data_IF_184222846275
#
_entry.id   IF_184222846275
#
_cell.length_a   1.000
_cell.length_b   1.000
_cell.length_c   1.000
_cell.angle_alpha   90.00
_cell.angle_beta   90.00
_cell.angle_gamma   90.00
#
_symmetry.space_group_name_H-M   'P 1'
#
loop_
_entity.id
_entity.type
_entity.pdbx_description
1 polymer ?
#
# COMPACT_ATOMS: atom_id res chain seq x y z
N UNK A 1 -2.40 30.28 1.72
CA UNK A 1 -2.59 28.64 1.18
C UNK A 1 -3.48 27.44 2.31
N UNK A 2 -4.13 28.27 3.70
CA UNK A 2 -5.04 27.81 4.46
C UNK A 2 -6.31 27.95 3.86
N UNK A 3 -6.74 28.80 2.91
CA UNK A 3 -7.73 29.44 2.75
C UNK A 3 -7.97 28.13 1.47
N UNK A 4 -7.08 27.59 0.49
CA UNK A 4 -7.51 27.29 -0.13
C UNK A 4 -7.38 25.23 0.02
N UNK A 5 -7.16 25.47 1.35
CA UNK A 5 -7.13 23.53 2.42
C UNK A 5 -8.48 23.26 3.04
N UNK A 6 -9.00 24.25 3.16
CA UNK A 6 -9.89 24.82 3.95
C UNK A 6 -11.29 24.52 3.05
N UNK A 7 -11.34 25.49 1.68
CA UNK A 7 -12.26 25.28 0.93
C UNK A 7 -12.13 23.64 0.04
N UNK A 8 -10.80 23.30 -0.29
CA UNK A 8 -10.77 22.23 -0.73
C UNK A 8 -11.69 20.59 0.56
N UNK A 9 -11.00 21.11 1.40
CA UNK A 9 -11.50 20.04 2.41
C UNK A 9 -12.96 19.91 2.36
N UNK A 10 -13.93 20.94 2.13
CA UNK A 10 -15.32 20.82 2.87
C UNK A 10 -15.43 19.93 1.01
N UNK A 11 -15.52 21.12 0.15
CA UNK A 11 -15.81 20.30 -0.75
C UNK A 11 -15.78 18.24 -1.00
N UNK A 12 -14.45 18.20 -0.80
CA UNK A 12 -13.95 16.79 -0.81
C UNK A 12 -15.41 16.00 0.38
N UNK A 13 -15.26 16.21 1.19
CA UNK A 13 -15.67 15.66 2.48
C UNK A 13 -17.50 16.06 2.37
N UNK A 14 -17.90 16.99 1.71
CA UNK A 14 -18.90 17.20 2.03
C UNK A 14 -20.03 16.78 0.36
N UNK A 15 -19.55 16.33 -0.73
CA UNK A 15 -20.19 16.57 -1.71
C UNK A 15 -19.81 15.43 -2.95
N UNK A 16 -19.21 14.61 -2.10
CA UNK A 16 -19.19 12.88 -2.70
C UNK A 16 -18.83 12.61 -4.26
N UNK A 17 -17.84 13.86 -4.32
CA UNK A 17 -18.17 13.40 -6.39
C UNK A 17 -16.82 12.43 -6.50
N UNK A 18 -16.41 12.36 -7.90
CA UNK A 18 -15.66 11.56 -8.23
C UNK A 18 -14.69 11.85 -8.09
N UNK A 19 -13.58 11.37 -8.10
CA UNK A 19 -12.18 11.26 -7.88
C UNK A 19 -11.47 12.43 -9.04
N UNK A 20 -11.87 11.84 -10.19
CA UNK A 20 -11.07 12.36 -11.52
C UNK A 20 -11.85 14.04 -11.34
N UNK A 21 -13.07 14.27 -10.88
CA UNK A 21 -13.70 15.53 -10.86
C UNK A 21 -12.49 16.87 -10.24
N UNK A 22 -12.16 15.80 -9.06
CA UNK A 22 -11.62 16.58 -7.65
C UNK A 22 -9.89 16.93 -8.17
N UNK A 23 -9.47 15.59 -8.99
CA UNK A 23 -7.94 15.95 -10.11
C UNK A 23 -7.84 17.06 -10.68
N UNK A 24 -9.15 17.01 -11.62
CA UNK A 24 -9.95 18.17 -12.61
C UNK A 24 -9.75 20.03 -11.96
N UNK A 25 -10.23 19.68 -10.28
CA UNK A 25 -10.18 20.76 -10.04
C UNK A 25 -9.40 20.87 -9.02
N UNK A 26 -8.63 20.14 -8.76
CA UNK A 26 -7.43 20.46 -7.68
C UNK A 26 -6.23 19.78 -8.12
N UNK A 27 -5.54 19.86 -9.46
CA UNK A 27 -4.17 19.16 -10.35
C UNK A 27 -2.96 19.35 -9.03
N UNK A 28 -2.85 20.06 -8.26
CA UNK A 28 -2.04 19.93 -7.59
C UNK A 28 -1.80 18.27 -6.48
N UNK A 29 -3.36 18.21 -6.72
CA UNK A 29 -3.20 16.54 -5.69
C UNK A 29 -2.99 15.69 -6.45
N UNK A 30 -2.30 15.85 -7.55
CA UNK A 30 -1.47 14.53 -8.47
C UNK A 30 0.19 14.93 -8.05
N UNK A 31 0.45 15.82 -7.07
CA UNK A 31 2.49 16.17 -6.74
C UNK A 31 2.29 15.47 -5.45
N UNK A 32 3.11 14.91 -5.76
CA UNK A 32 3.52 14.15 -3.74
C UNK A 32 4.35 14.87 -2.67
N UNK A 33 4.46 16.52 -2.71
CA UNK A 33 4.94 17.04 -1.83
C UNK A 33 3.17 17.48 -1.58
N UNK A 34 2.17 17.58 -2.32
CA UNK A 34 1.36 18.48 -1.92
C UNK A 34 0.43 17.10 -1.46
N UNK A 35 0.25 16.05 -1.66
CA UNK A 35 0.26 14.82 -1.20
C UNK A 35 0.29 14.50 0.66
N UNK A 36 1.76 14.60 0.65
CA UNK A 36 2.76 14.69 1.70
C UNK A 36 1.92 15.77 2.75
N UNK A 37 2.30 17.12 2.62
CA UNK A 37 1.50 18.18 2.84
C UNK A 37 0.01 18.37 3.12
N UNK A 38 -0.76 17.85 2.46
CA UNK A 38 -2.04 17.53 2.76
C UNK A 38 -2.65 15.94 4.10
N UNK A 39 -1.74 15.56 3.84
CA UNK A 39 -1.57 13.78 4.76
C UNK A 39 -1.15 14.68 6.53
N UNK A 40 -0.01 15.78 5.93
CA UNK A 40 0.57 16.34 7.40
C UNK A 40 -0.53 17.13 7.86
N UNK A 41 -1.08 17.67 7.24
CA UNK A 41 -2.41 18.92 7.75
C UNK A 41 -3.39 18.14 8.64
N UNK A 42 -4.10 17.01 7.97
CA UNK A 42 -4.95 16.05 8.42
C UNK A 42 -4.46 15.28 9.34
N UNK A 43 -3.56 14.82 9.86
CA UNK A 43 -2.99 13.72 10.92
C UNK A 43 -1.86 14.05 11.70
N UNK A 44 -1.13 15.27 11.53
CA UNK A 44 -0.18 15.91 12.01
C UNK A 44 1.41 14.70 12.04
N UNK A 45 1.36 14.07 11.32
CA UNK A 45 2.38 13.22 10.89
C UNK A 45 3.36 13.02 9.46
N UNK A 46 4.72 13.19 9.56
CA UNK A 46 5.39 13.17 8.22
C UNK A 46 5.30 11.75 7.99
N UNK A 47 4.50 11.60 6.25
CA UNK A 47 4.15 10.37 5.98
C UNK A 47 5.41 9.69 5.38
N UNK A 48 6.14 9.83 5.13
CA UNK A 48 7.54 9.06 4.34
C UNK A 48 8.65 8.85 5.51
N UNK A 49 8.45 10.23 6.45
CA UNK A 49 9.45 9.43 7.50
C UNK A 49 9.17 8.55 8.56
N UNK A 50 7.62 9.00 9.16
CA UNK A 50 7.16 7.97 10.28
C UNK A 50 6.63 6.72 9.50
N UNK A 51 6.45 6.49 7.99
CA UNK A 51 6.16 5.13 7.18
C UNK A 51 7.19 3.92 6.68
N UNK A 52 8.38 5.21 6.75
CA UNK A 52 9.58 3.97 6.54
C UNK A 52 10.56 3.82 7.26
N UNK A 53 10.55 4.33 8.57
CA UNK A 53 11.31 3.99 10.03
C UNK A 53 10.70 3.05 10.61
N UNK A 54 9.23 3.02 10.51
CA UNK A 54 8.41 1.95 11.36
C UNK A 54 8.20 0.69 10.40
N UNK A 55 8.20 0.84 8.82
CA UNK A 55 8.17 -0.48 8.31
C UNK A 55 9.47 -1.24 8.36
N UNK A 56 10.41 -0.20 8.37
CA UNK A 56 12.06 -0.74 8.77
C UNK A 56 12.19 -1.42 9.75
N UNK A 57 12.12 -0.62 10.73
CA UNK A 57 12.30 -1.14 12.43
C UNK A 57 11.21 -3.00 12.31
N UNK A 58 10.28 -2.79 11.58
CA UNK A 58 9.58 -4.01 11.99
C UNK A 58 9.96 -5.61 10.73
N UNK A 59 10.34 -4.90 9.99
CA UNK A 59 10.78 -5.57 8.79
C UNK A 59 11.65 -7.12 8.71
N UNK A 60 12.84 -6.95 9.76
CA UNK A 60 13.34 -8.49 9.99
C UNK A 60 12.42 -9.17 11.07
N UNK A 61 11.74 -8.56 12.07
CA UNK A 61 11.15 -9.37 12.78
C UNK A 61 9.22 -10.05 11.57
N UNK A 62 8.67 -8.86 10.78
CA UNK A 62 7.77 -9.78 9.69
C UNK A 62 7.89 -10.24 9.26
N UNK A 63 9.49 -10.16 8.54
CA UNK A 63 9.74 -12.00 7.56
C UNK A 63 10.01 -13.07 8.93
N UNK A 64 10.51 -13.29 9.39
CA UNK A 64 10.97 -14.03 10.39
C UNK A 64 9.20 -14.60 10.81
N UNK A 65 8.41 -14.07 11.28
CA UNK A 65 7.07 -14.44 11.14
C UNK A 65 6.38 -14.72 10.12
N UNK A 66 6.08 -14.47 9.38
CA UNK A 66 5.93 -14.83 7.38
C UNK A 66 6.20 -16.40 7.20
N UNK A 67 7.79 -16.13 7.36
CA UNK A 67 8.58 -17.17 6.76
C UNK A 67 7.88 -18.66 7.90
N UNK A 68 7.82 -18.72 9.33
CA UNK A 68 7.43 -19.50 9.95
C UNK A 68 5.46 -19.81 9.74
N UNK A 69 5.40 -19.34 8.87
CA UNK A 69 3.83 -19.14 8.71
C UNK A 69 3.49 -20.09 7.72
N UNK A 70 4.63 -19.47 6.34
CA UNK A 70 4.94 -19.77 5.31
C UNK A 70 4.90 -21.67 5.62
N UNK A 71 5.83 -22.06 6.36
CA UNK A 71 6.00 -23.66 6.61
C UNK A 71 5.05 -24.17 7.01
N UNK A 72 3.66 -23.49 7.12
CA UNK A 72 2.89 -24.30 7.61
C UNK A 72 1.83 -24.86 6.68
N UNK A 73 0.59 -25.58 6.98
CA UNK A 73 -0.22 -25.73 5.96
C UNK A 73 -1.39 -24.85 5.85
N UNK A 74 -2.29 -24.81 4.52
CA UNK A 74 -3.24 -24.25 3.94
C UNK A 74 -3.17 -22.66 2.84
N UNK A 75 -4.07 -22.21 2.31
CA UNK A 75 -3.79 -21.55 0.96
C UNK A 75 -2.96 -19.87 1.59
N UNK A 76 -3.22 -19.85 3.00
CA UNK A 76 -2.48 -18.48 3.30
C UNK A 76 -0.49 -18.88 3.56
N UNK A 77 -0.47 -20.06 3.69
CA UNK A 77 0.94 -20.67 3.97
C UNK A 77 1.81 -20.98 2.66
N UNK A 78 0.80 -21.62 1.65
CA UNK A 78 1.22 -21.77 0.24
C UNK A 78 1.45 -20.37 -0.66
N UNK A 79 0.84 -18.99 -0.43
CA UNK A 79 1.26 -18.20 -1.06
C UNK A 79 2.66 -17.44 -0.16
N UNK A 80 2.23 -17.52 1.08
CA UNK A 80 3.85 -17.21 1.72
C UNK A 80 5.07 -17.76 1.01
N UNK A 81 4.88 -19.21 1.20
CA UNK A 81 5.90 -19.75 1.05
C UNK A 81 6.24 -19.14 -0.68
N UNK A 82 5.17 -19.62 -1.56
CA UNK A 82 5.01 -18.89 -2.97
C UNK A 82 6.26 -17.55 -3.30
N UNK A 83 6.25 -16.37 -2.54
CA UNK A 83 6.35 -15.65 -2.37
C UNK A 83 7.38 -15.24 -1.95
N UNK A 84 8.09 -16.27 -0.86
CA UNK A 84 8.96 -16.21 -0.08
C UNK A 84 10.17 -17.01 -0.92
N UNK A 85 9.44 -17.83 -2.11
CA UNK A 85 10.66 -18.20 -2.75
C UNK A 85 11.25 -17.21 -3.85
N UNK A 86 10.37 -16.69 -4.54
CA UNK A 86 10.99 -15.97 -5.49
C UNK A 86 11.11 -14.61 -4.85
N UNK A 87 11.05 -13.89 -3.77
CA UNK A 87 12.40 -13.68 -3.07
C UNK A 87 13.82 -14.31 -2.46
N UNK A 88 14.06 -15.58 -2.21
CA UNK A 88 15.30 -15.77 -2.23
C UNK A 88 15.94 -16.33 -3.54
N UNK A 89 15.04 -16.02 -5.09
CA UNK A 89 15.96 -15.98 -5.98
C UNK A 89 16.35 -14.59 -6.41
N UNK A 90 16.17 -13.94 -6.15
CA UNK A 90 16.33 -12.32 -5.85
C UNK A 90 18.06 -12.63 -5.48
N UNK A 91 19.24 -12.19 -6.76
CA UNK A 91 20.88 -11.44 -6.82
C UNK A 91 20.55 -10.75 -6.10
N UNK A 92 20.16 -9.73 -5.56
CA UNK A 92 20.88 -8.40 -4.68
C UNK A 92 19.28 -8.22 -4.28
N UNK A 93 19.22 -8.53 -2.74
CA UNK A 93 18.08 -7.92 -1.92
C UNK A 93 18.85 -6.46 -1.50
N UNK A 94 18.21 -5.13 -1.77
CA UNK A 94 18.06 -3.62 -1.35
C UNK A 94 16.92 -3.61 -0.23
N UNK A 95 17.15 -2.32 0.08
CA UNK A 95 15.96 -1.58 1.26
C UNK A 95 14.53 -1.75 0.27
N UNK A 96 14.22 -1.40 -1.06
CA UNK A 96 12.97 -1.68 -2.08
C UNK A 96 12.74 -2.95 -1.71
N UNK A 97 13.19 -3.76 -1.93
CA UNK A 97 12.95 -5.54 -2.21
C UNK A 97 12.77 -5.94 -0.78
N UNK A 98 13.18 -5.50 0.27
CA UNK A 98 13.08 -5.84 1.52
C UNK A 98 11.29 -5.25 1.93
N UNK A 99 11.35 -4.57 2.17
CA UNK A 99 9.75 -3.13 1.67
C UNK A 99 9.01 -3.97 1.35
N UNK A 100 9.15 -4.25 -0.18
CA UNK A 100 8.28 -4.68 -1.00
C UNK A 100 7.45 -6.17 -0.88
N UNK A 101 8.67 -6.95 -0.31
CA UNK A 101 8.18 -8.64 0.23
C UNK A 101 7.53 -8.34 1.04
N UNK A 102 7.38 -7.29 2.48
CA UNK A 102 6.79 -7.36 3.67
C UNK A 102 5.32 -6.40 2.75
N UNK A 103 5.40 -5.96 2.15
CA UNK A 103 3.99 -5.34 2.09
C UNK A 103 3.07 -6.46 1.07
N UNK A 104 3.98 -7.29 0.63
CA UNK A 104 2.85 -8.14 -0.64
C UNK A 104 2.91 -9.23 0.06
N UNK A 105 3.85 -9.23 1.66
CA UNK A 105 3.05 -10.81 2.37
C UNK A 105 2.19 -10.53 3.64
N UNK A 106 1.93 -8.77 3.56
CA UNK A 106 1.45 -8.39 4.74
C UNK A 106 -0.61 -9.03 4.78
N UNK A 107 -1.42 -8.72 3.21
CA UNK A 107 -2.32 -9.49 2.98
C UNK A 107 -2.76 -10.58 3.13
N UNK A 108 -1.67 -12.12 2.54
CA UNK A 108 -1.98 -13.35 3.01
C UNK A 108 -1.48 -13.67 4.34
N UNK A 109 -0.58 -13.25 5.27
CA UNK A 109 -0.97 -13.17 6.03
C UNK A 109 -1.76 -13.09 6.86
N UNK A 110 -2.42 -11.99 6.81
CA UNK A 110 -3.79 -11.79 7.58
C UNK A 110 -4.69 -12.33 6.83
N UNK A 111 -4.86 -12.80 5.74
CA UNK A 111 -5.48 -13.96 5.30
C UNK A 111 -6.40 -12.88 4.46
N UNK A 112 -6.31 -12.00 3.65
CA UNK A 112 -6.79 -11.48 2.97
C UNK A 112 -6.35 -11.49 1.55
N UNK A 113 -7.40 -11.02 0.91
CA UNK A 113 -6.73 -10.92 -0.87
C UNK A 113 -6.22 -9.77 -1.41
N UNK A 114 -5.27 -9.71 -2.42
CA UNK A 114 -5.08 -8.80 -2.98
C UNK A 114 -4.78 -8.51 -4.17
N UNK A 115 -5.81 -9.54 -4.71
CA UNK A 115 -5.47 -9.84 -6.06
C UNK A 115 -6.34 -8.52 -6.79
N UNK A 116 -7.46 -7.76 -6.08
CA UNK A 116 -7.97 -6.57 -6.47
C UNK A 116 -7.37 -4.98 -6.57
N UNK A 117 -6.23 -5.50 -5.23
CA UNK A 117 -5.03 -4.26 -5.49
C UNK A 117 -3.79 -4.21 -5.89
N UNK A 118 -3.25 -5.04 -5.86
CA UNK A 118 -2.54 -5.12 -6.47
C UNK A 118 -2.78 -5.58 -8.55
N UNK A 119 -3.16 -4.65 -9.01
CA UNK A 119 -3.38 -5.34 -10.53
C UNK A 119 -2.12 -5.19 -11.38
N UNK A 120 -1.73 -6.30 -11.81
CA UNK A 120 -0.76 -6.79 -12.86
C UNK A 120 -1.01 -6.60 -13.86
N UNK A 121 -0.18 -6.02 -14.72
CA UNK A 121 -0.31 -5.66 -15.93
C UNK A 121 0.82 -6.28 -16.95
N UNK A 122 0.85 -6.86 -17.89
CA UNK A 122 1.78 -7.69 -18.56
C UNK A 122 0.99 -6.80 -19.98
N UNK A 123 2.19 -6.07 -20.02
CA UNK A 123 2.06 -5.40 -21.92
C UNK A 123 2.06 -6.18 -22.96
N UNK A 124 2.29 -7.07 -22.80
CA UNK A 124 2.44 -7.80 -23.83
C UNK A 124 1.72 -9.16 -24.33
N UNK A 125 1.10 -9.51 -22.96
CA UNK A 125 -0.18 -10.55 -23.20
C UNK A 125 -1.52 -9.29 -23.64
N UNK A 126 -1.79 -8.31 -22.97
CA UNK A 126 -3.17 -7.84 -22.92
C UNK A 126 -2.88 -6.18 -23.79
N UNK A 127 -4.05 -6.15 -24.71
CA UNK A 127 -3.95 -4.53 -25.43
C UNK A 127 -4.81 -3.76 -24.64
N UNK A 128 -5.49 -3.74 -24.04
CA UNK A 128 -6.41 -2.87 -23.16
C UNK A 128 -6.62 -2.86 -21.47
N UNK A 129 -5.62 -2.33 -20.86
CA UNK A 129 -5.57 -2.10 -19.39
C UNK A 129 -7.02 -1.86 -19.11
N UNK A 130 -7.81 -2.72 -18.74
CA UNK A 130 -9.26 -2.93 -17.65
C UNK A 130 -9.05 -2.48 -15.68
N UNK A 131 -8.88 -1.07 -15.90
CA UNK A 131 -8.89 -0.71 -14.41
C UNK A 131 -9.92 -0.25 -13.89
N UNK A 132 -11.20 -0.16 -14.61
CA UNK A 132 -12.59 0.35 -14.56
C UNK A 132 -13.04 -0.27 -13.00
N UNK A 133 -12.64 -1.69 -12.64
CA UNK A 133 -13.13 -2.45 -11.21
C UNK A 133 -12.38 -2.21 -10.60
N UNK A 134 -11.46 -1.12 -10.43
CA UNK A 134 -10.45 -1.42 -9.11
C UNK A 134 -10.98 0.37 -8.65
N UNK A 135 -11.36 0.49 -7.43
CA UNK A 135 -12.22 1.50 -6.51
C UNK A 135 -10.49 2.29 -6.04
N UNK A 136 -9.67 1.37 -5.66
CA UNK A 136 -8.54 1.91 -4.99
C UNK A 136 -7.79 0.61 -5.13
N UNK A 137 -6.45 1.25 -6.08
CA UNK A 137 -4.85 0.18 -5.80
C UNK A 137 -3.74 0.35 -6.44
N UNK A 138 -2.97 -0.56 -6.86
CA UNK A 138 -1.82 -0.44 -7.37
C UNK A 138 -1.42 -0.93 -8.43
N UNK A 139 -1.58 -0.50 -9.34
CA UNK A 139 -0.80 -0.85 -10.84
C UNK A 139 0.33 -1.13 -11.09
N UNK A 140 1.16 -2.36 -11.29
CA UNK A 140 2.68 -2.87 -11.57
C UNK A 140 2.42 -3.67 -12.96
N UNK A 141 3.29 -3.19 -13.95
CA UNK A 141 3.96 -3.51 -15.09
C UNK A 141 5.26 -3.93 -15.18
N UNK A 142 5.26 -5.17 -16.03
CA UNK A 142 6.67 -5.43 -16.43
C UNK A 142 6.49 -5.22 -17.91
N UNK A 143 7.97 -5.40 -19.11
CA UNK A 143 7.88 -5.21 -20.16
C UNK A 143 8.55 -6.82 -20.31
N UNK A 144 9.15 -7.41 -19.49
CA UNK A 144 9.36 -8.78 -19.30
C UNK A 144 8.70 -9.89 -18.02
N UNK A 145 8.81 -10.95 -18.65
CA UNK A 145 8.26 -12.19 -17.65
C UNK A 145 9.00 -12.64 -16.73
N UNK A 146 10.00 -11.62 -15.89
CA UNK A 146 10.82 -12.40 -14.77
C UNK A 146 10.63 -12.08 -13.45
N UNK A 147 11.10 -13.29 -12.57
CA UNK A 147 10.40 -13.51 -11.26
C UNK A 147 11.70 -12.10 -10.44
N UNK A 148 12.59 -11.56 -11.27
CA UNK A 148 13.14 -10.52 -10.99
C UNK A 148 12.84 -9.45 -10.78
N UNK A 149 11.34 -9.15 -11.45
CA UNK A 149 10.47 -7.71 -11.58
C UNK A 149 9.24 -7.93 -10.54
N UNK A 150 9.24 -8.82 -9.49
CA UNK A 150 8.15 -9.23 -9.25
C UNK A 150 8.00 -8.71 -7.83
N UNK A 151 9.39 -7.97 -7.16
CA UNK A 151 9.04 -7.19 -5.99
C UNK A 151 9.92 -5.70 -6.28
N UNK A 152 10.38 -5.48 -8.21
CA UNK A 152 10.76 -4.20 -8.59
C UNK A 152 10.24 -4.39 -9.92
N UNK A 153 8.58 -3.94 -9.79
CA UNK A 153 8.55 -3.65 -11.31
C UNK A 153 8.66 -2.76 -12.28
N UNK A 154 8.76 -2.92 -13.30
CA UNK A 154 9.42 -1.55 -13.88
C UNK A 154 8.80 -0.12 -13.76
N UNK A 155 7.09 -0.17 -13.77
CA UNK A 155 6.40 0.61 -13.69
C UNK A 155 5.20 0.29 -12.92
N UNK A 156 4.92 1.35 -11.67
CA UNK A 156 3.94 1.08 -10.77
C UNK A 156 3.51 2.52 -10.00
N UNK A 157 1.65 2.29 -10.14
CA UNK A 157 1.09 3.86 -10.32
C UNK A 157 0.04 3.49 -9.53
N UNK A 158 -0.25 4.40 -8.43
CA UNK A 158 -1.39 4.67 -7.81
C UNK A 158 -3.06 4.78 -8.75
N UNK A 159 -3.77 3.79 -8.48
CA UNK A 159 -4.59 3.85 -8.93
C UNK A 159 -5.77 4.15 -7.65
N UNK A 160 -6.94 5.19 -8.60
CA UNK A 160 -8.24 5.59 -7.48
C UNK A 160 -9.53 5.47 -8.71
N UNK A 161 -10.30 4.77 -8.98
CA UNK A 161 -11.78 4.61 -9.27
C UNK A 161 -11.35 4.84 -10.80
N UNK A 162 -10.26 3.72 -11.01
CA UNK A 162 -10.27 3.04 -12.37
C UNK A 162 -8.73 4.16 -12.67
N UNK A 163 -8.60 5.89 -12.16
CA UNK A 163 -7.94 6.32 -12.77
C UNK A 163 -6.51 6.56 -12.39
N UNK A 164 -5.45 6.29 -13.30
CA UNK A 164 -4.13 6.68 -12.63
C UNK A 164 -4.05 7.77 -11.94
N UNK A 165 -3.22 8.20 -10.93
CA UNK A 165 -3.12 9.53 -10.56
C UNK A 165 -2.22 9.73 -10.20
N UNK A 166 -1.11 9.06 -9.66
CA UNK A 166 0.54 9.35 -9.67
C UNK A 166 1.06 7.94 -10.14
N UNK A 167 2.56 8.02 -10.86
CA UNK A 167 3.39 7.30 -10.64
C UNK A 167 4.66 6.96 -9.37
N UNK A 168 5.21 6.12 -9.43
CA UNK A 168 6.31 5.71 -8.34
C UNK A 168 7.01 4.98 -8.56
N UNK A 169 8.41 5.34 -8.13
CA UNK A 169 9.98 4.86 -8.35
C UNK A 169 9.56 3.21 -7.72
N UNK A 170 8.63 3.67 -6.51
CA UNK A 170 9.24 2.05 -5.64
C UNK A 170 7.86 1.74 -5.50
N UNK A 171 7.70 0.36 -5.00
CA UNK A 171 6.28 -0.53 -4.60
C UNK A 171 5.79 0.18 -3.23
N UNK A 172 6.99 0.45 -2.50
CA UNK A 172 6.55 0.72 -0.71
C UNK A 172 6.55 2.37 -0.93
N UNK A 173 6.80 3.36 -2.17
CA UNK A 173 6.84 4.87 -1.91
C UNK A 173 5.16 4.91 -2.61
N UNK A 174 4.48 4.10 -3.64
CA UNK A 174 3.35 3.67 -4.15
C UNK A 174 2.50 3.43 -3.14
N UNK A 175 2.76 2.38 -2.16
CA UNK A 175 2.03 2.36 -1.08
C UNK A 175 1.75 3.35 -0.30
N UNK A 176 2.68 3.84 0.54
CA UNK A 176 2.56 4.76 1.01
C UNK A 176 1.54 6.34 0.24
N UNK A 177 2.08 6.82 -0.31
CA UNK A 177 1.18 7.50 -1.30
C UNK A 177 -0.31 6.75 -1.36
N UNK A 178 -0.39 6.17 -1.81
CA UNK A 178 -2.07 5.14 -2.00
C UNK A 178 -2.44 6.06 -0.58
N UNK A 179 -1.51 5.18 -0.10
CA UNK A 179 -2.14 4.89 1.82
C UNK A 179 -2.67 6.82 1.97
N UNK A 180 -1.84 7.77 1.54
CA UNK A 180 -2.13 9.24 1.79
C UNK A 180 -3.26 9.49 1.37
N UNK A 181 -3.28 9.55 0.23
CA UNK A 181 -4.41 9.72 -0.65
C UNK A 181 -6.17 9.32 -0.16
N UNK A 182 -6.35 8.09 0.90
CA UNK A 182 -6.77 7.77 1.20
C UNK A 182 -7.59 8.69 2.01
N UNK A 183 -6.59 10.17 3.03
CA UNK A 183 -7.07 10.84 4.13
C UNK A 183 -7.36 12.03 3.12
N UNK A 184 -6.76 12.37 2.52
CA UNK A 184 -6.24 13.29 1.20
C UNK A 184 -7.49 13.82 0.81
N UNK A 185 -8.10 12.46 -0.08
CA UNK A 185 -9.35 12.57 -0.68
C UNK A 185 -10.76 11.80 -0.35
N UNK A 186 -10.51 11.54 1.86
CA UNK A 186 -11.56 10.95 2.56
C UNK A 186 -12.12 10.13 1.95
N UNK A 187 -11.37 9.01 1.64
CA UNK A 187 -11.94 7.67 1.06
C UNK A 187 -11.74 6.54 2.18
N UNK A 188 -12.29 5.80 2.07
CA UNK A 188 -12.53 4.35 2.51
C UNK A 188 -11.38 3.48 2.04
N UNK A 189 -11.00 2.43 2.86
CA UNK A 189 -9.74 1.75 2.46
C UNK A 189 -10.76 0.39 1.55
N UNK A 190 -10.02 -0.77 1.27
CA UNK A 190 -10.49 -1.58 0.09
C UNK A 190 -11.22 -2.57 1.36
N UNK A 191 -12.03 -3.07 1.43
CA UNK A 191 -12.99 -3.89 2.21
C UNK A 191 -12.16 -5.38 1.98
N UNK A 192 -11.40 -6.30 1.10
CA UNK A 192 -11.07 -7.19 1.41
C UNK A 192 -9.79 -6.98 2.09
N UNK A 193 -8.72 -5.66 2.14
CA UNK A 193 -7.81 -5.47 2.95
C UNK A 193 -7.53 -4.62 4.36
N UNK A 194 -8.69 -4.72 5.13
CA UNK A 194 -9.06 -4.01 6.06
C UNK A 194 -7.69 -4.32 7.81
N UNK A 195 -7.52 -5.30 7.59
CA UNK A 195 -6.30 -5.81 8.74
C UNK A 195 -5.26 -5.32 8.24
N UNK A 196 -5.04 -5.33 7.01
CA UNK A 196 -3.79 -4.74 6.25
C UNK A 196 -3.73 -3.09 6.29
N UNK A 197 -4.57 -2.33 6.15
CA UNK A 197 -5.05 -0.79 6.39
C UNK A 197 -4.79 -0.66 7.54
N UNK A 198 -5.72 -1.68 8.92
CA UNK A 198 -5.72 -0.87 10.11
C UNK A 198 -4.28 -1.26 11.08
N UNK A 199 -3.61 -2.81 10.74
CA UNK A 199 -1.66 -2.43 11.08
C UNK A 199 -1.27 -1.07 10.71
N UNK A 200 -1.37 -0.89 8.78
CA UNK A 200 -0.45 0.74 8.93
C UNK A 200 -1.11 1.58 9.39
N UNK A 201 -2.16 2.20 9.57
CA UNK A 201 -2.85 2.54 10.23
C UNK A 201 -2.46 3.00 11.54
N UNK A 202 -2.42 1.97 12.22
CA UNK A 202 -2.67 1.56 13.80
C UNK A 202 -0.82 1.60 14.86
N UNK A 203 -0.26 0.78 14.18
CA UNK A 203 0.80 0.05 14.42
C UNK A 203 1.57 0.87 13.36
N UNK A 204 2.07 0.85 12.34
CA UNK A 204 3.23 1.44 11.51
C UNK A 204 2.92 2.89 11.63
N UNK A 205 1.60 3.74 11.39
CA UNK A 205 1.80 5.43 11.16
C UNK A 205 1.59 6.12 12.98
N UNK A 206 0.91 4.70 13.80
CA UNK A 206 0.60 5.67 15.05
C UNK A 206 -0.99 6.78 14.77
N UNK A 207 -1.79 6.52 14.19
CA UNK A 207 -2.72 7.56 14.10
C UNK A 207 -4.24 7.42 14.70
N UNK A 208 -4.27 6.07 14.90
CA UNK A 208 -5.24 5.99 15.88
C UNK A 208 -5.20 5.36 16.88
N UNK A 209 -5.53 5.82 18.25
CA UNK A 209 -5.64 4.83 19.18
C UNK A 209 -6.44 4.16 20.05
N UNK A 210 -7.45 3.67 18.83
CA UNK A 210 -8.87 2.91 18.86
C UNK A 210 -8.22 1.57 18.39
N UNK A 211 -9.68 0.67 18.93
CA UNK A 211 -9.08 -0.78 19.00
C UNK A 211 -8.46 -1.38 17.80
N UNK A 212 -7.58 -2.27 17.81
CA UNK A 212 -7.19 -2.95 17.02
C UNK A 212 -8.21 -4.14 16.86
N UNK A 213 -8.05 -4.30 15.11
CA UNK A 213 -8.83 -6.06 14.61
C UNK A 213 -8.32 -7.30 15.26
N UNK A 214 -8.89 -8.18 15.80
CA UNK A 214 -7.98 -8.78 16.96
C UNK A 214 -7.00 -9.92 15.85
N UNK A 215 -6.81 -10.07 14.38
CA UNK A 215 -5.67 -10.45 13.91
C UNK A 215 -4.49 -9.16 13.20
N UNK A 216 -4.49 -8.20 14.02
CA UNK A 216 -4.04 -6.91 13.68
C UNK A 216 -3.31 -6.91 15.01
N UNK A 217 -3.72 -6.85 16.26
CA UNK A 217 -3.64 -7.13 17.68
C UNK A 217 -2.73 -7.86 17.49
N UNK A 218 -2.86 -9.56 17.68
CA UNK A 218 -1.86 -10.61 17.52
C UNK A 218 -0.57 -10.27 16.64
N UNK A 219 -0.80 -9.33 15.56
CA UNK A 219 0.29 -9.47 14.80
C UNK A 219 1.49 -8.20 15.74
N UNK A 220 0.85 -7.23 15.82
CA UNK A 220 1.54 -6.11 16.49
C UNK A 220 1.87 -6.98 18.11
N UNK A 221 1.50 -7.74 19.12
CA UNK A 221 1.90 -8.50 20.01
C UNK A 221 3.46 -9.36 19.77
N UNK A 222 3.10 -10.30 18.21
CA UNK A 222 4.25 -10.91 18.23
C UNK A 222 5.10 -9.90 17.81
N UNK A 223 5.37 -8.98 17.14
CA UNK A 223 5.98 -7.82 16.91
C UNK A 223 6.93 -7.24 18.10
N UNK A 224 6.25 -7.41 19.14
CA UNK A 224 6.86 -6.69 20.31
C UNK A 224 7.57 -7.59 21.38
N UNK A 225 6.87 -8.73 20.95
CA UNK A 225 7.34 -10.24 22.16
C UNK A 225 9.09 -10.32 21.54
N UNK A 226 9.75 -10.55 22.98
CA UNK A 226 11.02 -10.25 22.89
C UNK A 226 11.57 -11.66 22.23
N UNK A 227 12.45 -11.37 21.01
CA UNK A 227 12.66 -13.16 20.95
C UNK A 227 14.44 -13.33 21.00
#
# INVERSE_FOLDING_TARGET
MDSTFALRRKEIVCNEIPVDEILKRWPALKLESQICAEFHRVTNVNLKNRFFAQLDQHTPRLQSLFRKKASRTGKASELLDELFRIYDLQDQVDVHVRRAVVLRALPPYMHESDVSFFKMWDVEQTEELNTSDVPLGLLLSNQTSSDAHFFCPERIAVLIEGNIVIESSTLADAFVILFALTYTLHLNYPKQLLNTFDFVQKVLMGLEDGKLRPRVLSLKNDLLAVV
#
